data_IF_206832166117
#
_entry.id   IF_206832166117
#
_cell.length_a   1.000
_cell.length_b   1.000
_cell.length_c   1.000
_cell.angle_alpha   90.00
_cell.angle_beta   90.00
_cell.angle_gamma   90.00
#
_symmetry.space_group_name_H-M   'P 1'
#
loop_
_entity.id
_entity.type
_entity.pdbx_description
1 polymer ?
#
# COMPACT_ATOMS: atom_id res chain seq x y z
N UNK A 1 -7.14 -11.44 -8.73
CA UNK A 1 -6.88 -12.72 -9.48
C UNK A 1 -6.53 -12.15 -10.86
N UNK A 2 -6.18 -13.40 -11.72
CA UNK A 2 -5.57 -12.59 -13.14
C UNK A 2 -6.38 -13.81 -14.00
N UNK A 3 -6.84 -13.17 -15.10
CA UNK A 3 -7.03 -14.02 -16.44
C UNK A 3 -6.84 -13.48 -17.92
N UNK A 4 -5.88 -14.84 -18.20
CA UNK A 4 -5.54 -14.93 -19.98
C UNK A 4 -6.91 -15.91 -20.90
N UNK A 5 -7.68 -14.71 -21.57
CA UNK A 5 -8.33 -15.53 -22.82
C UNK A 5 -7.79 -15.29 -23.61
N UNK A 6 -7.97 -16.40 -24.52
CA UNK A 6 -8.25 -16.40 -26.17
C UNK A 6 -9.01 -16.04 -26.46
N UNK A 7 -9.32 -15.32 -27.46
CA UNK A 7 -10.71 -14.41 -28.17
C UNK A 7 -11.50 -15.66 -28.99
N UNK A 8 -10.47 -15.97 -29.33
CA UNK A 8 -10.71 -16.98 -30.55
C UNK A 8 -11.06 -18.94 -30.17
N UNK A 9 -11.57 -19.15 -28.86
CA UNK A 9 -12.09 -20.29 -28.84
C UNK A 9 -12.67 -21.40 -29.74
N UNK A 10 -13.28 -22.73 -29.51
CA UNK A 10 -14.22 -22.99 -30.05
C UNK A 10 -15.08 -23.09 -28.92
N UNK A 11 -16.18 -23.17 -29.03
CA UNK A 11 -17.27 -22.86 -28.72
C UNK A 11 -17.64 -21.61 -27.69
N UNK A 12 -17.57 -21.16 -26.46
CA UNK A 12 -17.55 -20.01 -25.62
C UNK A 12 -16.51 -18.91 -25.77
N UNK A 13 -16.82 -17.99 -26.42
CA UNK A 13 -16.26 -16.76 -26.91
C UNK A 13 -15.51 -16.64 -25.89
N UNK A 14 -13.62 -15.87 -25.95
CA UNK A 14 -13.11 -15.45 -24.77
C UNK A 14 -13.92 -14.31 -24.35
N UNK A 15 -14.58 -13.59 -25.15
CA UNK A 15 -15.57 -12.28 -24.99
C UNK A 15 -16.91 -12.46 -23.86
N UNK A 16 -17.17 -13.66 -24.25
CA UNK A 16 -18.26 -14.45 -23.40
C UNK A 16 -17.74 -14.83 -21.80
N UNK A 17 -17.37 -15.78 -21.93
CA UNK A 17 -15.92 -15.95 -21.01
C UNK A 17 -15.29 -14.65 -19.90
N UNK A 18 -15.02 -13.48 -20.35
CA UNK A 18 -15.09 -12.40 -19.83
C UNK A 18 -16.63 -11.66 -19.15
N UNK A 19 -17.71 -11.92 -19.99
CA UNK A 19 -18.46 -11.35 -19.42
C UNK A 19 -19.13 -12.01 -18.28
N UNK A 20 -18.76 -13.08 -18.18
CA UNK A 20 -19.00 -14.10 -16.82
C UNK A 20 -18.13 -13.93 -15.83
N UNK A 21 -17.12 -13.92 -16.12
CA UNK A 21 -16.21 -13.65 -15.21
C UNK A 21 -16.40 -12.18 -14.79
N UNK A 22 -17.04 -11.24 -15.13
CA UNK A 22 -16.90 -9.46 -14.40
C UNK A 22 -18.44 -9.94 -13.76
N UNK A 23 -19.33 -10.41 -13.68
CA UNK A 23 -20.12 -10.77 -12.71
C UNK A 23 -19.53 -11.69 -11.56
N UNK A 24 -18.84 -12.41 -11.73
CA UNK A 24 -18.34 -12.55 -10.16
C UNK A 24 -16.86 -12.29 -9.18
N UNK A 25 -15.92 -11.65 -10.44
CA UNK A 25 -14.79 -10.81 -10.04
C UNK A 25 -14.53 -9.33 -10.46
N UNK A 26 -15.22 -8.46 -10.52
CA UNK A 26 -15.13 -6.85 -11.27
C UNK A 26 -13.71 -6.78 -11.16
N UNK A 27 -12.70 -7.11 -10.17
CA UNK A 27 -11.32 -6.26 -10.21
C UNK A 27 -10.29 -6.88 -10.77
N UNK A 28 -10.82 -8.53 -11.70
CA UNK A 28 -10.02 -9.17 -12.03
C UNK A 28 -9.03 -8.62 -13.08
N UNK A 29 -7.88 -8.85 -12.81
CA UNK A 29 -6.85 -8.08 -14.82
C UNK A 29 -6.97 -9.32 -15.66
N UNK A 30 -8.15 -8.43 -16.47
CA UNK A 30 -8.32 -9.29 -17.67
C UNK A 30 -8.00 -9.32 -19.07
N UNK A 31 -7.03 -10.18 -19.26
CA UNK A 31 -5.76 -9.88 -20.40
C UNK A 31 -6.71 -10.52 -21.57
N UNK A 32 -6.06 -10.04 -22.75
CA UNK A 32 -6.88 -11.13 -24.02
C UNK A 32 -5.49 -11.24 -24.99
N UNK A 33 -5.63 -12.53 -25.21
CA UNK A 33 -4.59 -12.95 -25.87
C UNK A 33 -5.44 -13.13 -27.49
N UNK A 34 -4.67 -12.49 -28.72
CA UNK A 34 -5.08 -13.23 -29.92
C UNK A 34 -4.60 -13.02 -30.68
N UNK A 35 -5.09 -13.09 -32.06
CA UNK A 35 -4.39 -13.24 -33.18
C UNK A 35 -5.19 -11.70 -34.12
N UNK A 36 -6.20 -11.47 -33.88
CA UNK A 36 -6.90 -9.77 -34.35
C UNK A 36 -6.64 -9.04 -33.29
N UNK A 37 -6.81 -7.81 -33.84
CA UNK A 37 -7.35 -6.46 -33.00
C UNK A 37 -8.32 -6.35 -33.35
N UNK A 38 -9.13 -6.61 -33.74
CA UNK A 38 -10.73 -6.12 -34.39
C UNK A 38 -11.74 -6.07 -33.13
N UNK A 39 -11.65 -7.04 -32.42
CA UNK A 39 -11.96 -7.20 -31.16
C UNK A 39 -12.00 -5.76 -30.24
N UNK A 40 -10.98 -4.85 -30.37
CA UNK A 40 -10.54 -3.84 -28.97
C UNK A 40 -11.86 -2.96 -28.70
N UNK A 41 -12.71 -2.32 -29.63
CA UNK A 41 -13.98 -2.24 -29.15
C UNK A 41 -14.65 -3.03 -27.69
N UNK A 42 -14.91 -3.94 -28.21
CA UNK A 42 -15.24 -4.92 -27.07
C UNK A 42 -15.01 -4.95 -25.75
N UNK A 43 -13.77 -4.68 -26.20
CA UNK A 43 -13.10 -5.16 -24.62
C UNK A 43 -13.12 -4.30 -23.67
N UNK A 44 -13.38 -2.67 -24.04
CA UNK A 44 -13.74 -1.97 -23.08
C UNK A 44 -14.91 -2.12 -22.36
N UNK A 45 -15.67 -2.97 -22.87
CA UNK A 45 -17.22 -2.85 -22.39
C UNK A 45 -17.05 -3.84 -21.12
N UNK A 46 -15.73 -4.63 -21.60
CA UNK A 46 -15.37 -5.81 -20.03
C UNK A 46 -14.75 -5.47 -19.12
N UNK A 47 -13.69 -4.10 -19.43
CA UNK A 47 -12.71 -3.80 -18.71
C UNK A 47 -11.46 -4.33 -19.04
N UNK A 48 -11.09 -4.59 -19.93
CA UNK A 48 -10.31 -5.68 -20.45
C UNK A 48 -9.07 -4.61 -19.85
N UNK A 49 -7.93 -5.00 -19.56
CA UNK A 49 -6.66 -4.48 -18.77
C UNK A 49 -5.47 -4.63 -19.79
N UNK A 50 -5.45 -5.06 -20.58
CA UNK A 50 -4.54 -5.36 -21.94
C UNK A 50 -5.06 -6.20 -23.07
N UNK A 51 -4.71 -6.42 -24.14
CA UNK A 51 -4.38 -7.11 -25.19
C UNK A 51 -3.29 -7.87 -26.18
N UNK A 52 -2.28 -9.07 -25.68
CA UNK A 52 -1.52 -9.70 -26.65
C UNK A 52 -1.88 -10.00 -27.44
N UNK A 53 -1.20 -8.99 -28.77
CA UNK A 53 -1.47 -9.60 -30.03
C UNK A 53 -0.52 -11.19 -30.62
N UNK A 54 -0.37 -11.98 -31.07
CA UNK A 54 0.17 -13.20 -31.28
C UNK A 54 0.69 -12.94 -32.58
N UNK A 55 2.05 -13.70 -32.82
CA UNK A 55 3.04 -13.72 -31.80
C UNK A 55 3.16 -12.35 -30.57
N UNK A 56 3.54 -12.93 -29.56
CA UNK A 56 4.04 -11.80 -28.72
C UNK A 56 5.42 -12.18 -28.13
N UNK A 57 6.36 -11.26 -27.71
CA UNK A 57 7.67 -11.86 -27.43
C UNK A 57 7.16 -11.55 -25.84
N UNK A 58 8.77 -12.12 -25.07
CA UNK A 58 8.74 -12.03 -23.61
C UNK A 58 9.22 -11.19 -23.30
N UNK A 59 9.78 -10.13 -24.30
CA UNK A 59 9.47 -8.41 -23.49
C UNK A 59 8.33 -8.07 -23.45
N UNK A 60 7.29 -8.35 -24.12
CA UNK A 60 5.90 -7.59 -24.51
C UNK A 60 5.25 -8.24 -23.48
N UNK A 61 5.45 -9.18 -23.11
CA UNK A 61 4.66 -10.11 -21.91
C UNK A 61 5.47 -9.30 -20.45
N UNK A 62 6.48 -9.28 -20.14
CA UNK A 62 7.43 -8.73 -19.01
C UNK A 62 7.19 -7.54 -18.66
N UNK A 63 6.67 -6.94 -19.68
CA UNK A 63 6.63 -5.60 -19.34
C UNK A 63 5.35 -5.00 -19.22
N UNK A 64 3.80 -6.04 -19.43
CA UNK A 64 2.53 -6.19 -19.41
C UNK A 64 2.47 -6.53 -17.62
N UNK A 65 3.45 -7.69 -17.65
CA UNK A 65 3.59 -8.47 -16.33
C UNK A 65 3.73 -7.35 -15.36
N UNK A 66 4.38 -6.72 -15.07
CA UNK A 66 5.69 -5.67 -14.35
C UNK A 66 4.12 -4.18 -13.91
N UNK A 67 3.62 -4.10 -15.39
CA UNK A 67 2.31 -2.78 -15.21
C UNK A 67 1.70 -2.97 -14.20
N UNK A 68 1.30 -4.71 -14.27
CA UNK A 68 -0.24 -5.07 -13.54
C UNK A 68 0.05 -5.15 -12.54
N UNK A 69 1.72 -5.98 -11.65
CA UNK A 69 1.88 -6.11 -10.83
C UNK A 69 2.27 -4.60 -9.99
N UNK A 70 2.24 -3.38 -10.40
CA UNK A 70 1.98 -2.07 -10.04
C UNK A 70 0.62 -1.44 -9.55
N UNK A 71 0.06 -2.59 -10.15
CA UNK A 71 -1.13 -1.95 -9.96
C UNK A 71 -2.18 -3.38 -9.04
N UNK A 72 -1.42 -4.20 -8.79
CA UNK A 72 -2.05 -5.39 -7.59
C UNK A 72 -1.72 -4.19 -6.16
N UNK A 73 -2.63 -4.81 -5.36
CA UNK A 73 -2.82 -3.95 -4.08
C UNK A 73 -1.87 -4.59 -3.21
N UNK A 74 -0.38 -4.09 -2.89
CA UNK A 74 0.64 -4.74 -2.09
C UNK A 74 0.03 -5.26 -0.76
N UNK A 75 0.16 -6.42 -0.37
CA UNK A 75 0.08 -6.80 1.17
C UNK A 75 0.62 -5.59 1.80
N UNK A 76 -0.63 -5.40 2.95
CA UNK A 76 0.30 -4.56 3.72
C UNK A 76 0.89 -4.84 4.76
N UNK A 77 2.28 -4.44 4.87
CA UNK A 77 3.35 -4.58 6.08
C UNK A 77 2.36 -5.38 7.28
N UNK A 78 3.27 -5.80 7.77
CA UNK A 78 2.74 -6.40 9.50
C UNK A 78 4.06 -5.84 10.00
N UNK A 79 4.07 -5.52 11.30
CA UNK A 79 4.83 -5.56 12.38
C UNK A 79 4.37 -6.69 13.69
N UNK A 80 5.36 -7.56 14.20
CA UNK A 80 5.66 -8.03 15.05
C UNK A 80 6.11 -7.99 16.23
N UNK A 81 5.26 -7.65 17.56
CA UNK A 81 5.68 -6.90 18.47
C UNK A 81 5.33 -8.24 19.78
N UNK A 82 6.40 -7.92 20.86
CA UNK A 82 6.19 -8.75 22.06
C UNK A 82 5.00 -7.64 23.18
N UNK A 83 4.01 -8.18 23.01
CA UNK A 83 3.13 -7.51 24.17
C UNK A 83 2.58 -8.58 25.27
N UNK A 84 2.92 -8.22 26.68
CA UNK A 84 2.72 -9.19 27.47
C UNK A 84 2.82 -10.99 27.27
N UNK A 85 4.31 -10.82 26.99
CA UNK A 85 4.58 -12.17 26.59
C UNK A 85 4.45 -12.92 24.98
N UNK A 86 3.20 -12.51 24.36
CA UNK A 86 2.72 -12.55 23.80
C UNK A 86 3.08 -12.09 21.75
N UNK A 87 3.21 -12.77 21.06
CA UNK A 87 3.70 -11.95 19.54
C UNK A 87 1.87 -11.79 18.95
N UNK A 88 2.19 -10.21 18.86
CA UNK A 88 0.91 -9.48 18.36
C UNK A 88 1.51 -9.15 16.72
N UNK A 89 0.67 -8.97 16.28
CA UNK A 89 0.54 -8.43 14.51
C UNK A 89 0.14 -7.73 14.46
N UNK A 90 0.60 -6.30 13.96
CA UNK A 90 0.41 -5.31 13.80
C UNK A 90 0.22 -4.22 12.46
N UNK A 91 -1.02 -4.23 11.42
CA UNK A 91 -0.39 -3.79 10.46
C UNK A 91 -0.22 -2.57 10.01
N UNK A 92 0.82 -1.86 9.24
CA UNK A 92 1.29 -0.47 9.11
C UNK A 92 0.35 0.14 9.15
N UNK A 93 -1.03 0.77 8.62
CA UNK A 93 -1.96 1.25 8.70
C UNK A 93 -2.34 1.60 10.24
N UNK A 94 -2.67 0.65 11.18
CA UNK A 94 -3.19 0.89 12.16
C UNK A 94 -1.88 1.30 13.04
N UNK A 95 -1.17 1.59 12.92
CA UNK A 95 0.12 2.57 13.93
C UNK A 95 -0.02 3.52 13.66
N UNK A 96 -0.80 4.09 14.65
CA UNK A 96 -0.32 6.02 14.33
C UNK A 96 0.28 6.36 15.15
N UNK A 97 1.54 6.37 16.04
CA UNK A 97 2.50 6.68 16.83
C UNK A 97 3.07 5.42 17.31
N UNK A 98 4.51 5.97 17.63
CA UNK A 98 5.24 5.19 18.55
C UNK A 98 6.52 5.79 19.39
N UNK A 99 6.18 5.67 21.11
CA UNK A 99 6.97 6.47 21.89
C UNK A 99 7.78 5.53 22.63
N UNK A 100 9.07 5.93 22.47
CA UNK A 100 10.01 5.08 23.76
C UNK A 100 10.11 5.91 24.66
N UNK A 101 9.39 5.24 26.09
CA UNK A 101 10.07 5.96 27.10
C UNK A 101 10.07 4.97 28.52
N UNK A 102 10.84 4.97 29.69
CA UNK A 102 11.40 4.34 30.46
C UNK A 102 11.75 2.70 30.06
N UNK A 103 12.56 2.31 29.15
CA UNK A 103 13.02 1.48 28.31
C UNK A 103 11.58 0.47 27.88
N UNK A 104 10.46 1.35 27.21
CA UNK A 104 9.43 0.62 27.09
C UNK A 104 8.70 1.27 25.70
N UNK A 105 8.36 0.73 24.53
CA UNK A 105 7.63 1.22 23.78
C UNK A 105 6.08 1.35 23.71
N UNK A 106 5.31 2.51 23.73
CA UNK A 106 3.96 2.82 23.65
C UNK A 106 3.52 2.81 22.20
N UNK A 107 2.89 1.96 22.09
CA UNK A 107 2.47 2.07 20.35
C UNK A 107 1.00 2.50 20.48
N UNK A 108 0.69 3.68 19.84
CA UNK A 108 -0.82 3.88 19.95
C UNK A 108 -1.23 3.77 18.14
N UNK A 109 -2.25 2.83 18.26
CA UNK A 109 -2.98 2.33 17.03
C UNK A 109 -4.42 2.66 17.02
N UNK A 110 -4.66 2.83 15.60
CA UNK A 110 -6.11 2.95 15.37
C UNK A 110 -7.50 2.60 16.11
N UNK A 111 -7.39 0.99 16.80
CA UNK A 111 -8.28 0.87 17.80
C UNK A 111 -8.51 1.41 18.98
N UNK A 112 -7.79 2.41 19.09
CA UNK A 112 -7.88 3.13 20.72
C UNK A 112 -6.88 3.03 21.50
N UNK A 113 -6.34 1.84 21.31
CA UNK A 113 -5.01 1.02 22.37
C UNK A 113 -3.97 1.24 22.55
N UNK A 114 -3.78 1.37 23.44
CA UNK A 114 -1.91 1.67 23.07
C UNK A 114 -1.36 0.10 24.00
N UNK A 115 -0.90 0.01 22.82
CA UNK A 115 0.06 -1.32 23.20
C UNK A 115 1.37 -1.64 23.98
N UNK A 116 2.45 -1.69 24.42
CA UNK A 116 3.28 -1.87 25.52
C UNK A 116 3.86 -3.16 25.36
N UNK A 117 5.40 -2.54 24.49
CA UNK A 117 6.48 -3.65 24.01
C UNK A 117 8.00 -3.35 24.90
N UNK A 118 8.50 -4.44 25.06
CA UNK A 118 9.71 -3.83 25.75
C UNK A 118 11.10 -4.50 24.91
N UNK A 119 11.83 -3.37 24.09
CA UNK A 119 12.70 -3.75 22.88
C UNK A 119 13.71 -2.22 22.58
N UNK A 120 14.66 -2.49 22.32
CA UNK A 120 15.20 -0.68 21.61
C UNK A 120 14.33 -0.37 20.80
N UNK A 121 14.41 1.29 20.65
CA UNK A 121 13.67 2.06 19.89
C UNK A 121 14.59 1.42 18.26
N UNK A 122 15.51 1.45 17.93
CA UNK A 122 16.29 0.89 16.63
C UNK A 122 15.76 -0.23 16.18
N UNK A 123 15.67 -1.08 17.06
CA UNK A 123 15.42 -2.66 16.10
C UNK A 123 13.50 -2.32 16.28
N UNK A 124 12.89 -1.78 16.94
CA UNK A 124 11.60 -1.69 16.75
C UNK A 124 11.17 -0.48 15.53
N UNK A 125 12.18 0.56 14.99
CA UNK A 125 12.13 1.12 14.16
C UNK A 125 12.73 0.93 12.70
N UNK A 126 13.74 0.08 13.04
CA UNK A 126 14.25 -0.71 11.64
C UNK A 126 13.17 -1.25 10.51
N UNK A 127 12.40 -1.91 10.64
CA UNK A 127 11.15 -2.25 9.62
C UNK A 127 10.40 -1.09 9.05
N UNK A 128 10.24 -0.11 9.86
CA UNK A 128 8.98 0.75 9.34
C UNK A 128 9.67 2.31 9.01
N UNK A 129 10.78 1.95 8.67
CA UNK A 129 12.38 2.96 8.35
C UNK A 129 11.63 3.17 6.86
N UNK A 130 11.78 1.76 6.37
CA UNK A 130 12.08 1.51 5.09
C UNK A 130 10.38 1.98 4.44
N UNK A 131 9.35 2.21 4.68
CA UNK A 131 7.84 2.58 4.49
C UNK A 131 7.88 4.16 4.53
N UNK A 132 7.81 5.23 3.27
CA UNK A 132 7.66 6.56 3.44
C UNK A 132 6.37 6.99 4.41
N UNK A 133 5.54 5.95 4.76
CA UNK A 133 4.54 6.28 5.67
C UNK A 133 5.26 7.08 6.76
N UNK A 134 6.41 6.52 7.76
CA UNK A 134 6.49 6.04 8.87
C UNK A 134 8.24 7.61 8.74
N UNK A 135 7.48 8.43 10.40
CA UNK A 135 8.85 9.64 10.26
C UNK A 135 9.03 9.65 11.78
N UNK A 136 11.00 9.39 11.86
CA UNK A 136 11.02 9.38 12.88
C UNK A 136 10.96 11.09 13.15
N UNK A 137 10.38 11.64 14.63
CA UNK A 137 9.94 12.98 14.77
C UNK A 137 11.30 13.28 15.97
N UNK A 138 12.63 12.44 16.33
CA UNK A 138 13.33 12.69 17.45
C UNK A 138 13.89 11.46 18.32
N UNK A 139 14.40 11.85 19.23
CA UNK A 139 14.72 10.80 20.17
C UNK A 139 13.72 9.80 20.81
N UNK A 140 13.65 8.48 20.46
CA UNK A 140 12.72 7.77 20.35
C UNK A 140 11.02 8.10 20.38
N UNK A 141 10.82 8.56 19.08
CA UNK A 141 9.35 9.31 18.09
C UNK A 141 9.47 9.16 16.83
N UNK A 142 8.79 7.81 16.62
CA UNK A 142 8.21 7.78 15.58
C UNK A 142 6.30 7.95 15.37
N UNK A 143 6.14 8.39 14.11
CA UNK A 143 4.88 8.88 13.55
C UNK A 143 4.72 8.20 12.02
N UNK A 144 2.97 7.45 11.96
CA UNK A 144 2.83 7.47 10.44
C UNK A 144 2.10 8.79 10.01
N UNK A 145 2.18 8.76 8.88
CA UNK A 145 2.24 10.14 8.20
C UNK A 145 0.48 9.51 7.92
N UNK A 146 0.44 8.58 7.54
CA UNK A 146 -0.85 8.51 7.08
C UNK A 146 -2.21 8.65 8.05
N UNK A 147 -1.61 8.98 9.29
CA UNK A 147 -2.51 9.58 10.60
C UNK A 147 -2.53 10.78 10.31
N UNK A 148 -1.23 11.56 9.78
CA UNK A 148 -1.57 12.64 10.31
C UNK A 148 -2.17 13.32 9.58
N UNK A 149 -3.25 14.37 10.36
CA UNK A 149 -4.15 15.37 9.39
C UNK A 149 -3.43 17.31 9.55
N UNK A 150 -2.19 17.27 9.83
CA UNK A 150 -1.71 18.48 10.04
C UNK A 150 -0.56 18.80 10.43
N UNK A 151 0.49 19.75 9.76
CA UNK A 151 1.82 19.30 10.50
C UNK A 151 1.62 21.43 10.88
N UNK A 152 1.95 21.69 12.35
CA UNK A 152 2.00 23.02 12.80
C UNK A 152 2.32 22.90 13.80
N UNK A 153 3.08 24.33 14.24
CA UNK A 153 3.93 24.86 15.31
C UNK A 153 5.09 23.62 16.00
N UNK A 154 5.68 22.83 15.00
CA UNK A 154 6.70 21.99 15.07
C UNK A 154 6.41 20.79 15.50
N UNK A 155 4.89 19.93 15.03
CA UNK A 155 4.24 18.84 15.91
C UNK A 155 3.26 18.72 14.56
N UNK A 156 3.23 17.22 14.67
CA UNK A 156 2.23 16.41 13.87
C UNK A 156 1.17 16.39 14.35
N UNK A 157 -0.10 17.17 14.23
CA UNK A 157 -1.41 16.81 14.13
C UNK A 157 -2.16 15.13 14.14
N UNK A 158 -2.15 14.61 14.82
CA UNK A 158 -2.82 13.43 14.35
C UNK A 158 -3.87 13.11 14.09
N UNK A 159 -4.88 12.09 13.75
CA UNK A 159 -6.50 11.75 13.51
C UNK A 159 -6.58 11.38 14.91
N UNK A 160 -5.83 10.81 15.74
CA UNK A 160 -6.77 10.33 16.90
C UNK A 160 -6.90 11.79 17.81
N UNK A 161 -6.50 13.07 17.55
CA UNK A 161 -6.45 14.38 18.04
C UNK A 161 -4.97 14.41 18.79
N UNK A 162 -4.49 13.83 19.51
CA UNK A 162 -2.92 13.65 19.91
C UNK A 162 -1.89 14.45 18.93
N UNK A 163 -1.29 15.23 19.37
CA UNK A 163 0.00 16.02 18.74
C UNK A 163 1.17 15.06 19.32
N UNK A 164 2.40 15.17 18.18
CA UNK A 164 3.71 14.49 18.11
C UNK A 164 4.63 16.04 17.95
N UNK A 165 5.66 16.38 19.14
CA UNK A 165 6.58 17.22 18.70
C UNK A 165 7.56 16.43 18.08
N UNK A 166 7.94 17.36 17.04
CA UNK A 166 9.63 17.29 16.26
C UNK A 166 10.40 18.11 16.71
N UNK A 167 11.76 17.31 16.50
CA UNK A 167 12.88 17.95 17.08
C UNK A 167 13.16 18.85 16.22
N UNK A 168 13.80 20.27 16.56
CA UNK A 168 14.01 21.08 15.81
C UNK A 168 14.71 21.32 15.06
N UNK A 169 15.91 20.11 14.75
CA UNK A 169 16.52 19.94 13.60
C UNK A 169 16.50 18.91 12.72
N UNK A 170 14.94 18.38 13.21
CA UNK A 170 13.97 17.67 11.96
C UNK A 170 12.76 18.34 11.60
N UNK A 171 12.46 19.53 11.66
CA UNK A 171 11.30 20.32 11.60
C UNK A 171 11.05 20.66 9.58
N UNK A 172 12.47 20.78 9.03
CA UNK A 172 12.03 21.00 7.31
C UNK A 172 12.02 19.56 7.06
N UNK A 173 13.07 18.44 7.22
CA UNK A 173 12.57 17.44 6.99
C UNK A 173 11.12 16.91 7.03
N UNK A 174 10.24 16.96 8.46
CA UNK A 174 9.41 16.68 8.87
C UNK A 174 8.19 16.99 7.64
N UNK A 175 8.07 18.60 7.06
CA UNK A 175 7.31 19.54 6.65
C UNK A 175 7.61 18.40 5.52
N UNK A 176 8.57 18.81 4.66
CA UNK A 176 9.23 17.82 3.15
C UNK A 176 8.56 16.48 3.45
N UNK A 177 8.94 15.88 4.18
CA UNK A 177 7.91 14.64 4.62
C UNK A 177 6.83 14.42 3.94
N UNK A 178 6.22 15.05 5.36
CA UNK A 178 4.79 14.69 4.91
C UNK A 178 4.22 15.70 3.56
N UNK A 179 4.32 16.90 3.08
CA UNK A 179 3.99 17.13 1.62
C UNK A 179 4.15 16.02 0.65
N UNK A 180 5.79 15.30 0.75
CA UNK A 180 5.76 14.64 -0.29
C UNK A 180 4.99 13.25 0.07
N UNK A 181 4.87 12.75 1.14
CA UNK A 181 4.18 12.03 1.67
C UNK A 181 2.35 11.87 0.69
N UNK A 182 1.60 13.51 1.11
CA UNK A 182 0.12 14.00 0.71
C UNK A 182 0.53 13.89 -0.36
N UNK A 183 1.24 14.20 -1.54
CA UNK A 183 1.59 14.26 -2.88
C UNK A 183 1.45 12.93 -3.75
N UNK A 184 1.62 11.80 -2.89
CA UNK A 184 2.30 10.79 -3.51
C UNK A 184 0.80 9.61 -3.10
N UNK A 185 -0.12 10.28 -2.23
CA UNK A 185 -1.67 9.55 -1.87
C UNK A 185 -2.32 10.03 -2.55
N UNK A 186 -2.19 11.22 -3.41
CA UNK A 186 -3.19 12.34 -4.16
C UNK A 186 -2.84 11.68 -5.72
N UNK A 187 -1.34 11.11 -5.98
CA UNK A 187 -1.30 10.54 -7.13
C UNK A 187 -1.70 9.16 -7.62
N UNK A 188 -2.30 8.30 -6.26
CA UNK A 188 -2.71 6.50 -6.25
C UNK A 188 -3.78 6.43 -5.69
N UNK A 189 -4.74 7.66 -6.37
CA UNK A 189 -5.91 7.80 -6.41
C UNK A 189 -6.51 7.71 -7.67
#
# INVERSE_FOLDING_TARGET
TVAFLDIYMKGLSGMDAAKELRKTDADCFLIFTTTSTDHALEGFQVRAFHYLVKPFSEEELSALLAEMLARLPRPEPVLTVKVSGSDVRLCYRDIISAEHFAHLINIRTTARKTLVTRQSFKVFTEPLKKDPRFFICGRGMIVNLEHAADFRDGAFCMTDGSSVYVSQELLKPARQAFMEFLLQRERMK
#
